data_IF_058382304711
#
_entry.id   IF_058382304711
#
_cell.length_a   1.000
_cell.length_b   1.000
_cell.length_c   1.000
_cell.angle_alpha   90.00
_cell.angle_beta   90.00
_cell.angle_gamma   90.00
#
_symmetry.space_group_name_H-M   'P 1'
#
loop_
_entity.id
_entity.type
_entity.pdbx_description
1 polymer ?
#
# COMPACT_ATOMS: atom_id res chain seq x y z
N UNK A 1 -8.87 9.03 17.35
CA UNK A 1 -8.92 7.28 16.52
C UNK A 1 -8.00 7.13 15.61
N UNK A 2 -7.29 6.15 15.60
CA UNK A 2 -5.71 6.26 13.97
C UNK A 2 -6.95 5.50 13.06
N UNK A 3 -6.26 5.83 11.81
CA UNK A 3 -6.74 5.41 10.72
C UNK A 3 -5.47 5.12 10.26
N UNK A 4 -5.49 3.97 9.09
CA UNK A 4 -4.54 3.49 8.35
C UNK A 4 -4.92 4.15 7.28
N UNK A 5 -4.04 4.84 6.06
CA UNK A 5 -4.19 4.89 4.53
C UNK A 5 -3.25 4.37 3.92
N UNK A 6 -3.55 3.34 2.80
CA UNK A 6 -2.40 2.83 2.42
C UNK A 6 -2.51 3.26 0.60
N UNK A 7 -1.21 3.55 0.39
CA UNK A 7 -0.90 3.94 -1.07
C UNK A 7 -0.27 2.42 -1.76
N UNK A 8 -0.51 2.36 -2.72
CA UNK A 8 0.45 1.44 -3.85
C UNK A 8 1.71 2.24 -4.59
N UNK A 9 2.50 2.06 -4.80
CA UNK A 9 3.58 2.80 -5.32
C UNK A 9 4.27 1.54 -6.48
N UNK A 10 3.87 1.42 -7.74
CA UNK A 10 4.31 1.36 -9.11
C UNK A 10 5.92 2.03 -9.21
N UNK A 11 7.17 1.27 -9.44
CA UNK A 11 8.31 1.75 -9.16
C UNK A 11 8.59 3.35 -10.59
N UNK A 12 7.48 2.90 -11.53
CA UNK A 12 7.36 4.10 -12.65
C UNK A 12 5.80 4.86 -12.78
N UNK A 13 4.71 4.60 -11.54
CA UNK A 13 3.66 4.97 -11.71
C UNK A 13 3.33 6.20 -10.47
N UNK A 14 2.34 6.70 -10.53
CA UNK A 14 2.16 7.45 -9.51
C UNK A 14 1.36 7.04 -8.75
N UNK A 15 1.07 7.61 -7.29
CA UNK A 15 0.88 7.10 -6.27
C UNK A 15 -0.57 6.53 -6.26
N UNK A 16 -1.13 5.19 -5.85
CA UNK A 16 -2.49 5.20 -6.08
C UNK A 16 -2.85 4.89 -4.62
N UNK A 17 -4.18 5.67 -4.46
CA UNK A 17 -4.51 5.16 -3.06
C UNK A 17 -5.10 3.91 -3.46
N UNK A 18 -5.09 3.12 -1.67
CA UNK A 18 -5.21 1.50 -2.21
C UNK A 18 -6.61 1.60 -1.25
N UNK A 19 -6.80 2.41 -0.41
CA UNK A 19 -7.56 2.60 1.17
C UNK A 19 -7.27 2.89 2.24
N UNK A 20 -8.77 3.32 2.83
CA UNK A 20 -8.20 4.08 4.24
C UNK A 20 -9.06 2.71 5.34
N UNK A 21 -8.22 2.30 6.63
CA UNK A 21 -8.59 1.42 7.42
C UNK A 21 -9.12 1.93 8.83
N UNK A 22 -10.20 1.20 9.72
CA UNK A 22 -10.05 1.88 10.81
C UNK A 22 -9.03 1.19 12.11
N UNK A 23 -8.49 0.11 11.18
CA UNK A 23 -7.72 -0.72 11.49
C UNK A 23 -5.72 -1.17 10.89
N UNK A 24 -4.85 -1.42 11.40
CA UNK A 24 -3.78 -2.07 10.77
C UNK A 24 -3.77 -3.43 10.19
N UNK A 25 -4.57 -4.30 11.19
CA UNK A 25 -5.03 -5.77 10.14
C UNK A 25 -5.83 -5.62 8.76
N UNK A 26 -6.72 -4.80 8.97
CA UNK A 26 -7.66 -4.54 7.68
C UNK A 26 -7.05 -3.69 6.68
N UNK A 27 -5.80 -2.76 6.83
CA UNK A 27 -5.04 -2.15 6.18
C UNK A 27 -4.05 -3.28 5.46
N UNK A 28 -3.39 -4.23 6.20
CA UNK A 28 -3.07 -5.23 5.59
C UNK A 28 -3.63 -6.25 5.02
N UNK A 29 -4.96 -6.69 5.20
CA UNK A 29 -5.91 -7.68 4.76
C UNK A 29 -6.10 -6.90 3.35
N UNK A 30 -6.16 -5.27 2.86
CA UNK A 30 -6.50 -4.49 1.69
C UNK A 30 -5.32 -4.35 0.92
N UNK A 31 -4.03 -4.65 1.39
CA UNK A 31 -2.90 -4.52 0.91
C UNK A 31 -2.89 -6.14 -0.48
N UNK A 32 -3.00 -7.04 0.65
CA UNK A 32 -2.74 -8.30 -0.09
C UNK A 32 -3.80 -8.47 -1.10
N UNK A 33 -5.28 -7.87 -0.86
CA UNK A 33 -6.29 -8.29 -2.05
C UNK A 33 -6.03 -7.09 -3.22
N UNK A 34 -5.13 -6.22 -2.72
CA UNK A 34 -4.57 -4.96 -3.95
C UNK A 34 -3.94 -5.85 -4.91
N UNK A 35 -2.86 -6.28 -4.05
CA UNK A 35 -1.88 -7.24 -4.77
C UNK A 35 -2.42 -8.23 -5.70
N UNK A 36 -3.25 -9.16 -5.22
CA UNK A 36 -3.81 -9.91 -6.33
C UNK A 36 -4.69 -9.37 -7.12
N UNK A 37 -5.37 -8.51 -7.31
CA UNK A 37 -5.57 -7.77 -7.88
C UNK A 37 -4.72 -7.80 -9.41
N UNK A 38 -3.97 -6.80 -9.08
CA UNK A 38 -2.80 -6.20 -9.59
C UNK A 38 -2.16 -7.32 -10.43
N UNK A 39 -1.56 -8.09 -9.79
CA UNK A 39 -0.56 -9.62 -9.97
C UNK A 39 -1.71 -10.63 -10.91
N UNK A 40 -3.28 -10.96 -10.17
CA UNK A 40 -3.30 -11.86 -11.00
C UNK A 40 -3.19 -13.03 -10.72
N UNK A 41 -3.41 -14.41 -11.40
CA UNK A 41 -2.31 -15.41 -11.49
C UNK A 41 -0.97 -15.42 -10.77
N UNK A 42 -0.28 -14.88 -11.44
CA UNK A 42 1.33 -13.80 -10.59
C UNK A 42 2.07 -13.91 -9.74
N UNK A 43 0.36 -13.42 -8.70
CA UNK A 43 0.89 -12.89 -7.76
C UNK A 43 1.54 -13.62 -6.81
N UNK A 44 1.67 -14.59 -6.78
CA UNK A 44 2.50 -15.54 -5.57
C UNK A 44 3.75 -15.85 -6.17
N UNK A 45 4.09 -15.18 -7.82
CA UNK A 45 5.51 -15.17 -8.07
C UNK A 45 6.10 -13.74 -8.37
N UNK A 46 5.33 -12.70 -8.90
CA UNK A 46 6.03 -11.65 -9.02
C UNK A 46 5.70 -10.56 -7.70
N UNK A 47 4.58 -10.92 -6.73
CA UNK A 47 4.23 -9.62 -5.63
C UNK A 47 5.44 -9.29 -4.77
N UNK A 48 6.42 -10.16 -4.50
CA UNK A 48 7.49 -9.81 -3.68
C UNK A 48 9.04 -10.50 -4.42
N UNK A 49 8.92 -10.71 -5.52
CA UNK A 49 10.48 -10.59 -5.91
C UNK A 49 11.23 -9.64 -6.16
N UNK A 50 12.63 -9.83 -5.47
CA UNK A 50 13.46 -8.52 -4.99
C UNK A 50 14.03 -9.07 -6.39
N UNK A 51 14.36 -8.05 -7.26
CA UNK A 51 15.38 -7.63 -8.36
C UNK A 51 16.58 -7.51 -7.89
N UNK A 52 17.28 -8.05 -8.06
CA UNK A 52 18.70 -7.69 -7.64
C UNK A 52 19.54 -6.98 -8.94
N UNK A 53 19.59 -6.05 -9.81
CA UNK A 53 20.33 -5.30 -10.74
C UNK A 53 21.35 -4.06 -10.57
N UNK A 54 22.27 -4.37 -11.12
CA UNK A 54 23.77 -3.75 -10.97
C UNK A 54 23.94 -3.52 -9.53
N UNK A 55 23.76 -4.17 -8.77
CA UNK A 55 24.02 -4.21 -7.15
C UNK A 55 22.96 -3.39 -6.31
N UNK A 56 22.23 -3.29 -6.82
CA UNK A 56 20.80 -2.48 -6.09
C UNK A 56 19.76 -3.46 -6.04
N UNK A 57 19.47 -4.00 -5.15
CA UNK A 57 18.00 -4.28 -4.04
C UNK A 57 16.72 -3.29 -4.63
N UNK A 58 16.15 -4.13 -5.40
CA UNK A 58 14.78 -3.81 -6.02
C UNK A 58 13.70 -4.45 -5.33
N UNK A 59 12.29 -3.81 -4.87
CA UNK A 59 11.28 -4.44 -4.69
C UNK A 59 10.90 -3.64 -5.66
N UNK A 60 9.98 -4.83 -6.78
CA UNK A 60 8.66 -3.79 -7.87
C UNK A 60 7.64 -2.99 -7.44
N UNK A 61 6.78 -3.26 -6.46
CA UNK A 61 6.05 -3.17 -5.77
C UNK A 61 5.91 -2.73 -4.27
N UNK A 62 5.71 -1.61 -4.22
CA UNK A 62 5.99 -1.14 -2.98
C UNK A 62 4.50 -0.56 -2.20
N UNK A 63 4.41 -0.61 -0.73
CA UNK A 63 2.98 -0.17 -0.02
C UNK A 63 3.49 0.80 1.20
N UNK A 64 2.79 1.84 1.04
CA UNK A 64 3.23 2.88 2.10
C UNK A 64 1.52 2.96 3.18
N UNK A 65 2.10 2.42 4.05
CA UNK A 65 0.84 2.57 5.43
C UNK A 65 1.23 3.87 6.09
N UNK A 66 0.60 4.81 6.44
CA UNK A 66 0.59 6.19 7.20
C UNK A 66 -0.77 5.67 8.38
N UNK A 67 -0.06 5.51 9.48
CA UNK A 67 -0.36 5.58 10.58
C UNK A 67 -1.17 7.25 10.96
N UNK A 68 -2.16 7.72 10.84
CA UNK A 68 -2.87 8.77 10.82
C UNK A 68 -3.87 8.74 12.36
N UNK A 69 -3.82 9.85 13.34
CA UNK A 69 -4.79 10.06 14.19
C UNK A 69 -6.22 10.72 13.99
N UNK A 70 -7.00 10.67 13.63
CA UNK A 70 -8.62 10.99 13.47
C UNK A 70 -8.35 12.04 14.81
N UNK A 71 -8.17 13.60 14.54
CA UNK A 71 -8.47 14.86 15.36
C UNK A 71 -10.42 14.81 14.99
N UNK A 72 -10.56 14.97 16.06
CA UNK A 72 -12.05 14.72 15.81
C UNK A 72 -12.71 16.01 16.37
N UNK A 73 -11.71 17.14 16.96
CA UNK A 73 -11.86 18.67 16.39
C UNK A 73 -11.44 18.92 15.01
N UNK A 74 -10.81 18.61 13.85
CA UNK A 74 -10.21 18.75 12.56
C UNK A 74 -11.79 19.26 12.34
N UNK A 75 -11.47 20.18 12.04
CA UNK A 75 -13.08 21.11 11.46
C UNK A 75 -12.69 20.69 9.67
N UNK A 76 -13.61 20.07 9.53
CA UNK A 76 -14.03 19.90 7.99
C UNK A 76 -13.99 21.40 6.85
N UNK A 77 -12.58 21.58 6.25
CA UNK A 77 -12.76 22.71 5.40
C UNK A 77 -13.25 22.67 4.07
N UNK A 78 -14.66 23.01 4.21
CA UNK A 78 -15.72 22.71 3.06
C UNK A 78 -15.12 23.79 1.73
#
# INVERSE_FOLDING_TARGET
>A
MSVYTVFFTETYGDYGLVGVYSTKAKAEQGIEEAMKLYHGSDYEETTWDREISDGYERIEDEYLVIESDLDKEAHILL
#
